data_IF_920463511957
#
_entry.id   IF_920463511957
#
_cell.length_a   1.000
_cell.length_b   1.000
_cell.length_c   1.000
_cell.angle_alpha   90.00
_cell.angle_beta   90.00
_cell.angle_gamma   90.00
#
_symmetry.space_group_name_H-M   'P 1'
#
loop_
_entity.id
_entity.type
_entity.pdbx_description
1 polymer ?
#
# COMPACT_ATOMS: atom_id res chain seq x y z
N UNK A 1 -18.80 -48.93 -18.58
CA UNK A 1 -19.21 -47.41 -17.42
C UNK A 1 -17.57 -47.03 -17.25
N UNK A 2 -16.66 -47.39 -17.09
CA UNK A 2 -15.49 -47.49 -15.94
C UNK A 2 -14.39 -45.91 -16.98
N UNK A 3 -14.37 -45.90 -18.58
CA UNK A 3 -13.96 -45.29 -19.45
C UNK A 3 -14.71 -43.87 -19.97
N UNK A 4 -16.02 -44.01 -19.04
CA UNK A 4 -16.60 -42.69 -19.31
C UNK A 4 -16.28 -41.35 -18.28
N UNK A 5 -16.37 -42.32 -16.71
CA UNK A 5 -15.52 -41.40 -16.07
C UNK A 5 -14.08 -40.89 -15.56
N UNK A 6 -13.73 -41.56 -16.30
CA UNK A 6 -12.15 -41.44 -16.82
C UNK A 6 -12.03 -40.03 -17.49
N UNK A 7 -12.68 -39.91 -18.34
CA UNK A 7 -13.06 -38.85 -19.30
C UNK A 7 -13.35 -38.07 -18.84
N UNK A 8 -14.59 -38.06 -17.82
CA UNK A 8 -15.07 -36.49 -17.34
C UNK A 8 -14.28 -36.17 -15.99
N UNK A 9 -13.37 -36.49 -15.18
CA UNK A 9 -12.49 -36.43 -14.70
C UNK A 9 -11.34 -35.18 -15.26
N UNK A 10 -10.88 -36.49 -16.25
CA UNK A 10 -9.99 -35.71 -17.47
C UNK A 10 -10.04 -34.30 -18.12
N UNK A 11 -11.59 -34.23 -18.58
CA UNK A 11 -11.86 -32.91 -18.89
C UNK A 11 -12.02 -31.94 -17.84
N UNK A 12 -12.59 -31.84 -16.58
CA UNK A 12 -12.59 -31.17 -15.68
C UNK A 12 -11.06 -30.79 -14.85
N UNK A 13 -10.05 -31.38 -14.97
CA UNK A 13 -8.94 -30.78 -14.89
C UNK A 13 -8.61 -30.03 -15.45
N UNK A 14 -8.39 -30.69 -17.03
CA UNK A 14 -7.80 -29.77 -17.97
C UNK A 14 -8.84 -28.22 -18.56
N UNK A 15 -10.01 -28.28 -18.04
CA UNK A 15 -11.00 -26.70 -17.83
C UNK A 15 -10.22 -25.84 -16.50
N UNK A 16 -9.52 -26.45 -15.52
CA UNK A 16 -9.52 -25.75 -14.45
C UNK A 16 -7.96 -24.93 -14.55
N UNK A 17 -7.72 -24.00 -15.65
CA UNK A 17 -6.50 -23.67 -16.11
C UNK A 17 -6.74 -21.78 -15.63
N UNK A 18 -7.60 -21.51 -15.39
CA UNK A 18 -8.04 -20.03 -15.28
C UNK A 18 -8.44 -20.06 -13.41
N UNK A 19 -7.89 -20.27 -12.66
CA UNK A 19 -8.23 -19.67 -11.14
C UNK A 19 -8.32 -18.12 -11.02
N UNK A 20 -9.14 -17.70 -11.71
CA UNK A 20 -9.22 -16.01 -11.54
C UNK A 20 -9.26 -15.87 -10.03
N UNK A 21 -8.46 -15.07 -10.04
CA UNK A 21 -8.55 -14.12 -8.58
C UNK A 21 -9.68 -13.55 -7.94
N UNK A 22 -9.98 -13.82 -7.11
CA UNK A 22 -11.03 -13.16 -6.48
C UNK A 22 -10.82 -12.07 -6.00
N UNK A 23 -11.05 -10.83 -6.82
CA UNK A 23 -11.03 -9.53 -6.32
C UNK A 23 -11.71 -8.97 -5.98
N UNK A 24 -11.97 -8.37 -4.61
CA UNK A 24 -13.39 -8.24 -4.16
C UNK A 24 -12.92 -6.40 -4.19
N UNK A 25 -13.91 -4.90 -4.39
CA UNK A 25 -13.56 -3.91 -4.20
C UNK A 25 -14.83 -2.97 -3.70
N UNK A 26 -14.81 -2.60 -2.54
CA UNK A 26 -16.04 -1.91 -2.07
C UNK A 26 -15.64 -0.27 -1.77
N UNK A 27 -16.54 0.81 -2.66
CA UNK A 27 -16.84 2.00 -1.87
C UNK A 27 -17.26 2.34 -0.58
N UNK A 28 -16.35 3.62 -0.02
CA UNK A 28 -17.00 3.78 1.36
C UNK A 28 -16.13 3.20 2.07
N UNK A 29 -16.99 3.35 3.76
CA UNK A 29 -15.88 3.04 5.16
C UNK A 29 -17.01 1.84 5.95
N UNK A 30 -18.11 1.17 5.63
CA UNK A 30 -18.45 0.40 5.79
C UNK A 30 -17.83 -0.68 6.62
N UNK A 31 -18.04 -0.91 7.78
CA UNK A 31 -17.28 -1.52 8.73
C UNK A 31 -16.57 -2.80 8.96
N UNK A 32 -14.94 -2.85 8.51
CA UNK A 32 -14.87 -4.24 8.40
C UNK A 32 -14.61 -5.13 9.94
N UNK A 33 -15.13 -6.16 10.16
CA UNK A 33 -15.12 -6.80 11.27
C UNK A 33 -13.24 -7.46 11.67
N UNK A 34 -13.37 -6.57 13.47
CA UNK A 34 -12.18 -7.00 13.36
C UNK A 34 -11.10 -8.46 13.80
N UNK A 35 -12.21 -9.53 13.51
CA UNK A 35 -11.96 -10.57 13.37
C UNK A 35 -11.13 -11.25 12.24
N UNK A 36 -11.54 -10.27 11.14
CA UNK A 36 -10.55 -10.52 10.23
C UNK A 36 -9.22 -10.00 10.00
N UNK A 37 -8.87 -9.44 10.68
CA UNK A 37 -7.32 -8.70 11.19
C UNK A 37 -6.61 -8.92 12.44
N UNK A 38 -7.06 -10.56 12.83
CA UNK A 38 -5.88 -10.80 13.75
C UNK A 38 -4.67 -11.02 14.17
N UNK A 39 -3.85 -10.94 12.77
CA UNK A 39 -2.35 -10.88 13.14
C UNK A 39 -2.05 -9.94 13.05
N UNK A 40 -2.51 -8.58 13.11
CA UNK A 40 -2.29 -7.45 13.29
C UNK A 40 -3.03 -6.63 14.21
N UNK A 41 -3.07 -6.98 15.41
CA UNK A 41 -3.39 -6.68 16.45
C UNK A 41 -3.47 -5.02 16.90
N UNK A 42 -4.70 -4.76 16.92
CA UNK A 42 -4.39 -2.68 16.56
C UNK A 42 -4.90 -2.16 15.25
N UNK A 43 -5.09 -2.99 14.24
CA UNK A 43 -4.95 -1.94 12.80
C UNK A 43 -6.20 -1.86 12.80
N UNK A 44 -7.40 -2.69 13.03
CA UNK A 44 -8.84 -2.48 12.34
C UNK A 44 -8.84 -1.29 13.03
N UNK A 45 -8.67 -0.27 13.91
CA UNK A 45 -9.34 1.10 14.05
C UNK A 45 -8.92 2.01 12.88
N UNK A 46 -7.59 1.45 12.45
CA UNK A 46 -7.05 2.94 11.53
C UNK A 46 -7.55 2.39 10.45
N UNK A 47 -7.94 0.72 10.10
CA UNK A 47 -9.18 0.49 8.42
C UNK A 47 -9.97 1.22 8.73
N UNK A 48 -10.57 1.11 10.10
CA UNK A 48 -12.38 1.52 9.83
C UNK A 48 -12.25 2.92 10.24
N UNK A 49 -11.23 4.34 9.79
CA UNK A 49 -11.53 5.36 10.07
C UNK A 49 -12.89 6.07 9.29
N UNK A 50 -13.18 6.74 9.47
CA UNK A 50 -14.14 7.74 8.95
C UNK A 50 -13.97 8.03 7.73
N UNK A 51 -12.95 8.89 7.56
CA UNK A 51 -12.00 8.70 6.24
C UNK A 51 -11.75 8.03 5.09
N UNK A 52 -11.89 6.91 5.24
CA UNK A 52 -11.75 5.52 4.28
C UNK A 52 -12.88 5.88 2.91
N UNK A 53 -12.30 5.37 2.31
CA UNK A 53 -13.13 5.99 0.63
C UNK A 53 -13.42 4.99 0.06
N UNK A 54 -12.51 3.87 0.05
CA UNK A 54 -12.07 2.79 -1.27
C UNK A 54 -11.75 1.78 0.07
N UNK A 55 -11.91 0.19 -0.78
CA UNK A 55 -10.93 -0.81 -0.19
C UNK A 55 -10.91 -1.67 -1.38
N UNK A 56 -10.05 -2.94 -1.46
CA UNK A 56 -9.61 -3.84 -2.10
C UNK A 56 -9.41 -4.65 -1.43
N UNK A 57 -9.46 -5.89 -1.75
CA UNK A 57 -9.07 -7.49 -1.33
C UNK A 57 -9.03 -8.44 -2.24
N UNK A 58 -8.05 -8.85 -2.74
CA UNK A 58 -7.20 -9.77 -3.33
C UNK A 58 -6.57 -11.03 -2.86
N UNK A 59 -7.37 -11.99 -2.24
CA UNK A 59 -6.51 -13.33 -2.01
C UNK A 59 -5.32 -12.90 -1.06
N UNK A 60 -5.86 -12.41 -0.08
CA UNK A 60 -4.99 -11.63 1.43
C UNK A 60 -4.19 -10.48 1.27
N UNK A 61 -4.18 -9.59 -0.33
CA UNK A 61 -3.78 -8.81 -0.05
C UNK A 61 -4.43 -7.40 -0.32
N UNK A 62 -4.92 -6.60 0.90
CA UNK A 62 -5.72 -5.47 0.87
C UNK A 62 -4.96 -4.21 0.81
N UNK A 63 -5.59 -3.25 0.58
CA UNK A 63 -5.30 -1.97 0.25
C UNK A 63 -6.73 -0.64 0.31
N UNK A 64 -6.76 -0.05 1.48
CA UNK A 64 -7.28 0.96 2.10
C UNK A 64 -7.21 2.40 1.98
N UNK A 65 -7.86 3.31 0.69
CA UNK A 65 -7.82 4.25 0.90
C UNK A 65 -8.52 5.67 1.63
N UNK A 66 -8.02 6.51 1.53
CA UNK A 66 -8.35 7.45 2.52
C UNK A 66 -8.13 8.42 1.79
N UNK A 67 -9.32 9.80 1.87
CA UNK A 67 -9.62 11.02 1.60
C UNK A 67 -9.67 11.89 2.89
N UNK A 68 -8.85 13.06 3.22
CA UNK A 68 -9.25 13.99 3.97
C UNK A 68 -8.42 14.56 4.39
N UNK A 69 -8.27 15.76 5.23
CA UNK A 69 -7.26 16.23 5.86
C UNK A 69 -6.19 16.45 6.67
N UNK A 70 -5.48 16.99 6.84
CA UNK A 70 -4.45 16.68 8.31
C UNK A 70 -4.66 16.01 9.46
N UNK A 71 -5.98 16.37 9.86
CA UNK A 71 -6.72 15.82 11.53
C UNK A 71 -7.44 14.35 10.96
N UNK A 72 -7.63 14.18 9.37
CA UNK A 72 -7.72 12.87 9.74
C UNK A 72 -7.11 12.39 9.27
N UNK A 73 -5.65 11.96 8.93
CA UNK A 73 -4.34 11.81 8.93
C UNK A 73 -3.85 11.45 10.06
N UNK A 74 -4.07 12.46 11.03
CA UNK A 74 -3.25 12.48 12.05
C UNK A 74 -4.17 11.23 13.10
N UNK A 75 -5.64 11.55 13.42
CA UNK A 75 -6.42 10.34 13.94
C UNK A 75 -5.93 9.33 13.03
N UNK A 76 -5.93 8.52 11.45
CA UNK A 76 -5.40 7.47 11.08
C UNK A 76 -4.07 6.79 11.48
N UNK A 77 -3.37 7.78 11.49
CA UNK A 77 -1.72 7.42 12.10
C UNK A 77 -1.76 7.40 13.47
N UNK A 78 -2.29 8.16 14.20
CA UNK A 78 -2.46 7.59 15.71
C UNK A 78 -3.40 5.87 16.13
N UNK A 79 -4.14 5.64 15.21
CA UNK A 79 -5.03 4.42 14.96
C UNK A 79 -3.74 3.53 14.69
N UNK A 80 -3.08 3.98 13.63
CA UNK A 80 -2.13 2.68 12.36
C UNK A 80 -0.69 2.63 13.71
N UNK A 81 -0.41 3.50 14.62
CA UNK A 81 1.13 2.85 15.59
C UNK A 81 -0.06 2.62 17.19
N UNK A 82 -1.00 1.45 17.25
CA UNK A 82 -1.49 1.17 17.84
C UNK A 82 -1.21 -0.49 17.46
N UNK A 83 -0.87 -0.58 16.12
CA UNK A 83 -0.68 -1.96 15.84
C UNK A 83 0.54 -2.82 16.07
N UNK A 84 0.26 -3.96 16.56
CA UNK A 84 1.38 -4.53 17.55
C UNK A 84 2.30 -5.60 16.01
N UNK A 85 2.88 -4.91 15.91
CA UNK A 85 4.06 -5.75 14.68
C UNK A 85 5.92 -5.61 14.76
N UNK A 86 6.43 -6.26 14.13
CA UNK A 86 7.94 -5.93 14.28
C UNK A 86 8.35 -4.53 13.48
N UNK A 87 7.64 -4.26 12.62
CA UNK A 87 8.21 -3.23 11.73
C UNK A 87 6.69 -2.41 11.67
N UNK A 88 6.54 -1.16 11.61
CA UNK A 88 5.28 -0.52 11.44
C UNK A 88 6.26 0.46 10.53
N UNK A 89 5.75 1.11 9.35
CA UNK A 89 6.59 1.71 8.11
C UNK A 89 5.19 3.11 7.74
N UNK A 90 5.76 4.09 7.63
CA UNK A 90 4.65 5.26 7.07
C UNK A 90 6.07 5.76 6.26
N UNK A 91 5.39 5.53 4.57
CA UNK A 91 6.03 5.88 3.60
C UNK A 91 5.62 7.47 3.56
N UNK A 92 6.21 8.45 3.13
CA UNK A 92 5.59 9.73 2.65
C UNK A 92 6.27 9.92 1.00
N UNK A 93 5.70 9.97 -0.13
CA UNK A 93 5.86 10.18 -0.97
C UNK A 93 5.49 11.55 -1.75
N UNK A 94 5.51 12.79 -2.51
CA UNK A 94 5.42 13.56 -3.07
C UNK A 94 3.69 13.32 -4.04
N UNK A 95 2.73 13.59 -4.46
CA UNK A 95 1.75 13.27 -5.07
C UNK A 95 1.52 14.69 -6.23
N UNK A 96 1.60 14.16 -7.85
CA UNK A 96 2.05 14.95 -8.73
C UNK A 96 0.50 15.73 -9.08
N UNK A 97 -0.35 14.68 -8.83
CA UNK A 97 -2.22 15.10 -9.06
C UNK A 97 -2.91 14.56 -7.96
N UNK A 98 -4.26 14.68 -8.17
CA UNK A 98 -4.94 13.64 -7.36
C UNK A 98 -4.66 12.17 -7.15
N UNK A 99 -4.48 11.21 -6.72
CA UNK A 99 -4.21 9.83 -6.89
C UNK A 99 -5.54 9.75 -7.34
N UNK A 100 -5.59 8.94 -8.13
CA UNK A 100 -7.40 8.08 -8.72
C UNK A 100 -6.85 7.14 -9.02
N UNK A 101 -7.41 5.71 -8.18
CA UNK A 101 -7.35 4.71 -8.49
C UNK A 101 -8.23 4.64 -9.61
N UNK A 102 -7.45 3.23 -10.56
CA UNK A 102 -7.84 3.43 -11.96
C UNK A 102 -9.33 1.69 -11.41
N UNK A 103 -9.62 1.40 -10.01
CA UNK A 103 -10.61 1.17 -9.82
C UNK A 103 -11.76 1.69 -9.55
N UNK A 104 -11.29 2.34 -9.29
CA UNK A 104 -12.50 4.07 -8.65
C UNK A 104 -12.27 5.26 -9.34
N UNK A 105 -11.93 5.64 -10.54
CA UNK A 105 -11.49 7.05 -11.26
C UNK A 105 -12.01 8.42 -10.40
N UNK A 106 -12.77 8.27 -9.64
CA UNK A 106 -13.90 9.33 -9.11
C UNK A 106 -13.24 9.86 -7.93
N UNK A 107 -12.07 9.41 -7.32
CA UNK A 107 -12.32 9.47 -5.48
C UNK A 107 -10.81 10.26 -5.16
N UNK A 108 -10.39 11.23 -4.67
CA UNK A 108 -9.29 11.58 -4.57
C UNK A 108 -8.65 10.63 -3.35
N UNK A 109 -7.76 10.13 -3.37
CA UNK A 109 -6.69 9.31 -1.92
C UNK A 109 -5.89 10.15 -1.67
N UNK A 110 -5.18 10.63 -0.48
CA UNK A 110 -4.43 11.42 0.45
C UNK A 110 -3.64 10.51 0.54
N UNK A 111 -3.98 9.40 1.36
CA UNK A 111 -3.10 8.36 1.77
C UNK A 111 -4.08 6.51 1.82
N UNK A 112 -2.89 5.81 1.77
CA UNK A 112 -3.55 4.20 1.76
C UNK A 112 -2.76 3.43 3.09
N UNK A 113 -3.41 2.56 3.72
CA UNK A 113 -3.03 1.44 4.56
C UNK A 113 -2.81 0.23 3.43
N UNK A 114 -1.55 -0.32 3.35
CA UNK A 114 -1.38 -1.56 2.84
C UNK A 114 -1.15 -2.74 3.26
N UNK A 115 -1.56 -4.09 3.69
CA UNK A 115 -1.56 -5.46 4.17
C UNK A 115 -0.89 -6.52 3.27
N UNK A 116 -0.64 -7.16 3.69
CA UNK A 116 -0.18 -8.47 3.14
C UNK A 116 -0.36 -9.77 3.97
N UNK A 117 -1.38 -10.35 3.80
CA UNK A 117 -1.87 -11.27 4.31
C UNK A 117 -2.09 -12.84 3.40
N UNK A 118 -2.77 -13.80 4.05
CA UNK A 118 -3.29 -14.81 3.17
C UNK A 118 -2.41 -15.95 2.46
N UNK A 119 -2.83 -16.23 0.92
CA UNK A 119 -2.28 -16.40 -0.14
C UNK A 119 -0.98 -15.49 -0.49
N UNK A 120 -1.01 -14.31 -0.73
CA UNK A 120 0.10 -12.91 -1.14
C UNK A 120 0.92 -13.04 0.07
N UNK A 121 0.49 -13.77 1.64
CA UNK A 121 2.11 -13.37 2.13
C UNK A 121 2.37 -14.65 2.10
N UNK A 122 1.65 -15.77 2.27
CA UNK A 122 2.51 -16.87 1.65
C UNK A 122 3.65 -17.20 0.41
N UNK A 123 3.14 -16.15 -0.39
CA UNK A 123 3.97 -16.24 -2.14
C UNK A 123 5.29 -15.34 -2.08
N UNK A 124 4.68 -14.20 -0.79
CA UNK A 124 6.07 -13.09 -0.52
C UNK A 124 6.89 -14.26 0.15
N UNK A 125 6.72 -14.91 1.23
CA UNK A 125 8.00 -15.43 1.94
C UNK A 125 7.82 -16.61 1.10
N UNK A 126 7.91 -17.35 0.41
CA UNK A 126 8.06 -18.25 -0.42
C UNK A 126 8.74 -18.06 -1.62
N UNK A 127 8.95 -16.77 -1.97
CA UNK A 127 9.59 -16.23 -3.11
C UNK A 127 10.41 -15.36 -2.65
N UNK A 128 10.55 -15.17 -1.88
CA UNK A 128 11.73 -13.48 -1.52
C UNK A 128 11.35 -12.19 -2.04
N UNK A 129 10.16 -12.40 -1.96
CA UNK A 129 9.63 -11.07 -2.50
C UNK A 129 9.58 -9.73 -2.08
N UNK A 130 10.28 -9.06 -0.81
CA UNK A 130 10.49 -8.25 -0.22
C UNK A 130 11.91 -7.60 -1.11
N UNK A 131 12.15 -6.19 -1.27
CA UNK A 131 11.46 -5.57 -0.61
C UNK A 131 10.11 -5.12 -1.67
N UNK A 132 9.92 -5.57 -2.69
CA UNK A 132 9.11 -5.12 -3.70
C UNK A 132 7.58 -5.51 -3.22
N UNK A 133 7.54 -6.54 -1.86
CA UNK A 133 6.31 -6.45 -1.29
C UNK A 133 6.49 -6.19 0.11
N UNK A 134 5.70 -5.70 0.74
CA UNK A 134 5.82 -5.36 2.76
C UNK A 134 5.01 -6.71 3.13
N UNK A 135 5.99 -7.60 3.29
CA UNK A 135 5.20 -8.63 4.90
C UNK A 135 4.34 -7.76 5.95
N UNK A 136 4.58 -6.40 6.72
CA UNK A 136 3.86 -5.72 7.77
C UNK A 136 3.23 -4.45 6.88
N UNK A 137 1.84 -4.30 7.79
CA UNK A 137 1.28 -2.94 6.93
C UNK A 137 2.12 -2.14 7.28
N UNK A 138 1.82 -0.93 6.19
CA UNK A 138 2.64 -0.14 5.45
C UNK A 138 1.34 1.48 5.22
N UNK A 139 1.97 2.23 5.52
CA UNK A 139 0.48 3.27 5.18
C UNK A 139 1.46 4.54 4.18
N UNK A 140 1.19 4.54 3.11
CA UNK A 140 1.73 5.76 1.96
C UNK A 140 0.65 6.88 1.92
N UNK A 141 1.72 7.72 2.69
CA UNK A 141 1.22 9.40 2.53
C UNK A 141 1.39 9.64 1.14
N UNK A 142 0.26 10.44 0.43
CA UNK A 142 0.28 10.70 -0.69
C UNK A 142 0.65 12.23 -0.26
N UNK A 143 1.54 13.35 -0.81
CA UNK A 143 1.92 14.51 -0.22
C UNK A 143 1.28 15.56 -1.34
N UNK A 144 -0.33 15.29 -1.27
CA UNK A 144 -0.70 16.82 -2.02
C UNK A 144 -0.57 18.07 -1.35
N UNK A 145 -0.90 19.13 -2.26
CA UNK A 145 -0.52 20.08 -2.21
C UNK A 145 -1.51 20.84 -0.83
N UNK A 146 -2.67 20.47 -0.91
CA UNK A 146 -3.85 20.37 0.23
C UNK A 146 -3.32 19.85 1.53
N UNK A 147 -2.25 18.75 1.67
CA UNK A 147 -2.11 18.48 3.03
C UNK A 147 -1.05 19.04 3.93
N UNK A 148 -1.00 19.94 4.66
CA UNK A 148 -0.43 20.79 6.04
C UNK A 148 0.46 19.26 6.71
N UNK A 149 1.47 18.88 5.78
CA UNK A 149 2.42 18.26 6.61
C UNK A 149 3.30 18.80 7.57
N UNK A 150 3.69 20.00 7.77
CA UNK A 150 3.94 20.29 9.35
C UNK A 150 3.30 20.36 10.62
N UNK A 151 1.70 19.67 9.89
CA UNK A 151 1.36 19.17 11.28
C UNK A 151 0.85 18.11 11.36
N UNK A 152 2.00 17.49 10.72
CA UNK A 152 1.67 15.82 11.06
C UNK A 152 2.43 15.34 12.24
N UNK A 153 1.68 14.01 12.59
CA UNK A 153 2.42 13.37 14.27
C UNK A 153 2.19 12.03 14.15
N UNK A 154 3.56 11.72 13.55
CA UNK A 154 4.12 10.47 13.06
C UNK A 154 4.08 9.88 15.25
N UNK A 155 3.43 8.45 15.09
CA UNK A 155 3.87 7.70 16.08
C UNK A 155 5.68 7.60 16.49
N UNK A 156 5.47 6.89 17.77
CA UNK A 156 7.30 7.03 18.41
C UNK A 156 7.86 5.76 17.34
N UNK A 157 6.32 4.77 17.30
CA UNK A 157 6.76 2.89 16.98
C UNK A 157 6.94 2.98 15.58
N UNK A 158 6.70 4.08 14.96
CA UNK A 158 6.42 4.28 13.31
C UNK A 158 8.13 4.50 12.77
N UNK A 159 8.20 3.33 11.97
CA UNK A 159 9.46 4.12 11.04
C UNK A 159 9.06 4.84 9.81
N UNK A 160 9.54 6.14 9.64
CA UNK A 160 8.76 7.24 8.45
C UNK A 160 9.91 6.41 7.54
N UNK A 161 9.84 6.32 6.38
CA UNK A 161 10.36 6.32 5.05
C UNK A 161 10.56 7.33 3.67
N UNK A 162 11.59 7.73 3.69
CA UNK A 162 11.09 8.99 2.33
C UNK A 162 11.05 8.50 1.17
N UNK A 163 10.59 9.13 0.25
CA UNK A 163 10.85 8.56 -1.44
C UNK A 163 12.41 8.32 -1.65
N UNK A 164 13.47 8.53 -1.45
CA UNK A 164 14.75 8.68 -2.15
C UNK A 164 15.37 7.23 -1.32
N UNK A 165 15.15 6.58 0.15
CA UNK A 165 15.21 5.08 0.72
C UNK A 165 14.24 4.76 -0.29
N UNK A 166 13.57 4.85 -0.12
CA UNK A 166 12.00 3.79 -0.98
C UNK A 166 13.07 3.18 -2.32
N UNK A 167 13.02 4.45 -3.43
CA UNK A 167 13.56 4.80 -4.08
C UNK A 167 14.86 3.35 -4.56
N UNK A 168 15.76 3.58 -3.94
CA UNK A 168 16.86 3.13 -3.96
C UNK A 168 16.77 1.44 -3.11
N UNK A 169 16.03 1.21 -2.12
CA UNK A 169 15.89 -0.25 -2.13
C UNK A 169 14.68 -1.15 -3.40
N UNK A 170 14.09 0.25 -3.76
CA UNK A 170 12.97 -0.87 -5.35
C UNK A 170 14.23 -0.86 -6.28
N UNK A 171 14.98 0.01 -6.38
CA UNK A 171 15.73 0.02 -7.88
C UNK A 171 16.55 -1.16 -7.69
N UNK A 172 17.33 -1.39 -6.21
CA UNK A 172 18.39 -2.92 -5.73
C UNK A 172 17.44 -4.09 -6.14
N UNK A 173 15.80 -3.88 -5.88
CA UNK A 173 15.01 -5.02 -6.14
C UNK A 173 14.41 -5.58 -7.81
N UNK A 174 14.76 -4.29 -8.21
CA UNK A 174 14.56 -4.05 -9.86
C UNK A 174 15.79 -5.14 -10.70
N UNK A 175 16.58 -4.92 -9.76
CA UNK A 175 17.93 -6.19 -10.39
C UNK A 175 17.83 -7.30 -10.15
N UNK A 176 16.31 -7.49 -9.23
CA UNK A 176 16.82 -9.17 -9.12
C UNK A 176 16.37 -10.46 -10.41
N UNK A 177 16.91 -11.33 -9.98
CA UNK A 177 16.59 -12.41 -10.96
C UNK A 177 15.66 -13.53 -10.89
N UNK A 178 15.30 -12.88 -9.62
CA UNK A 178 13.37 -13.19 -9.14
C UNK A 178 12.58 -12.05 -9.96
N UNK A 179 12.25 -12.97 -11.29
CA UNK A 179 11.10 -12.17 -12.49
C UNK A 179 10.06 -11.06 -11.57
N UNK A 180 8.55 -12.15 -10.93
CA UNK A 180 8.17 -11.66 -9.66
C UNK A 180 8.68 -10.46 -8.93
N UNK A 181 9.57 -10.54 -8.41
CA UNK A 181 10.12 -8.86 -7.36
C UNK A 181 10.72 -8.24 -8.15
N UNK A 182 11.32 -8.24 -9.36
CA UNK A 182 11.63 -7.33 -10.62
C UNK A 182 10.86 -6.60 -11.21
N UNK A 183 9.71 -7.44 -11.33
CA UNK A 183 8.41 -6.57 -12.64
C UNK A 183 7.65 -5.84 -11.26
N UNK A 184 7.53 -6.60 -10.16
CA UNK A 184 6.86 -5.47 -9.10
C UNK A 184 7.27 -4.22 -8.63
N UNK A 185 8.95 -3.77 -8.29
CA UNK A 185 9.53 -3.51 -8.05
C UNK A 185 9.95 -1.92 -9.60
N UNK A 186 9.28 -2.71 -10.54
CA UNK A 186 10.06 -1.78 -11.60
C UNK A 186 8.62 -0.73 -11.58
N UNK A 187 7.08 -1.68 -11.21
CA UNK A 187 5.99 -0.52 -11.23
C UNK A 187 5.79 -0.14 -10.32
N UNK A 188 6.39 -0.44 -8.87
CA UNK A 188 6.67 0.47 -7.98
C UNK A 188 7.45 1.89 -8.00
N UNK A 189 8.20 1.68 -8.91
CA UNK A 189 9.43 2.86 -9.39
C UNK A 189 8.72 3.44 -10.17
N UNK A 190 8.02 3.51 -11.01
CA UNK A 190 6.81 4.13 -11.64
C UNK A 190 5.59 4.94 -11.13
N UNK A 191 5.63 4.79 -10.33
CA UNK A 191 4.74 5.11 -9.44
C UNK A 191 5.59 6.24 -8.46
N UNK A 192 6.34 5.93 -7.96
CA UNK A 192 7.53 6.89 -7.56
C UNK A 192 7.66 7.86 -8.26
N UNK A 193 7.94 7.36 -9.62
CA UNK A 193 8.79 8.77 -10.39
C UNK A 193 8.08 8.41 -11.85
N UNK A 194 7.04 9.06 -11.39
CA UNK A 194 5.97 9.13 -12.56
C UNK A 194 6.37 10.17 -14.06
N UNK A 195 5.90 9.49 -15.35
CA UNK A 195 6.32 10.40 -16.47
C UNK A 195 5.45 12.16 -16.50
N UNK A 196 6.08 13.02 -16.50
CA UNK A 196 5.94 14.36 -15.82
C UNK A 196 6.41 15.52 -16.89
N UNK A 197 5.53 16.56 -17.14
CA UNK A 197 6.09 17.49 -17.94
C UNK A 197 6.89 18.60 -16.99
N UNK A 198 8.33 18.99 -17.60
CA UNK A 198 8.94 20.10 -16.94
C UNK A 198 8.63 20.45 -15.50
N UNK A 199 7.21 21.28 -15.78
CA UNK A 199 6.80 21.98 -14.68
C UNK A 199 6.17 21.34 -13.63
N UNK A 200 5.79 20.72 -14.12
CA UNK A 200 4.86 19.15 -12.84
C UNK A 200 6.26 18.68 -12.30
N UNK A 201 7.46 18.48 -12.86
CA UNK A 201 8.93 17.98 -12.14
C UNK A 201 9.59 18.89 -11.10
N UNK A 202 9.84 20.72 -11.57
CA UNK A 202 9.94 21.41 -11.15
C UNK A 202 8.84 21.39 -9.60
N UNK A 203 7.72 21.22 -9.49
CA UNK A 203 6.72 21.31 -8.75
C UNK A 203 7.15 20.29 -7.34
N UNK A 204 7.39 19.04 -8.39
CA UNK A 204 7.45 17.60 -7.56
C UNK A 204 8.60 17.67 -6.84
N UNK A 205 9.88 18.34 -7.62
CA UNK A 205 11.11 18.29 -6.70
C UNK A 205 10.93 19.16 -5.76
N UNK A 206 10.64 19.92 -5.46
CA UNK A 206 10.20 21.46 -4.27
C UNK A 206 9.48 20.65 -3.43
N UNK A 207 8.50 19.66 -3.75
CA UNK A 207 7.21 18.96 -2.62
C UNK A 207 8.52 17.92 -2.03
N UNK A 208 9.04 17.40 -2.48
CA UNK A 208 10.02 16.48 -2.40
C UNK A 208 11.31 16.53 -1.20
N UNK A 209 11.88 18.53 -1.64
CA UNK A 209 12.57 18.90 -0.63
C UNK A 209 11.57 19.63 0.75
N UNK A 210 10.60 20.15 -0.01
CA UNK A 210 10.12 20.01 1.49
C UNK A 210 9.50 19.06 2.59
N UNK A 211 9.24 18.15 1.76
CA UNK A 211 8.66 16.68 3.12
C UNK A 211 9.97 16.53 3.04
N UNK A 212 11.22 16.48 3.01
CA UNK A 212 12.66 16.15 3.56
C UNK A 212 13.10 17.15 4.62
N UNK A 213 12.93 17.94 4.55
CA UNK A 213 13.02 19.37 5.47
C UNK A 213 11.81 19.18 6.62
N UNK A 214 10.76 18.68 6.56
CA UNK A 214 9.89 18.51 7.63
C UNK A 214 9.97 16.99 8.29
N UNK A 215 10.43 15.73 7.58
CA UNK A 215 10.51 14.58 8.14
C UNK A 215 11.94 14.61 8.74
N UNK A 216 12.88 15.05 8.34
CA UNK A 216 14.28 15.11 9.30
C UNK A 216 14.05 15.72 10.28
N UNK A 217 13.39 16.83 10.66
CA UNK A 217 12.90 17.36 11.67
C UNK A 217 12.14 16.87 12.64
N UNK A 218 11.58 15.91 12.12
CA UNK A 218 10.78 15.18 13.16
C UNK A 218 11.36 14.02 13.49
N UNK A 219 12.31 12.92 12.70
CA UNK A 219 13.11 12.35 12.78
C UNK A 219 14.24 12.46 14.15
N UNK A 220 14.84 13.48 13.92
CA UNK A 220 15.66 14.14 15.14
C UNK A 220 15.30 14.72 16.30
N UNK A 221 13.80 14.29 16.31
CA UNK A 221 13.06 14.14 18.08
C UNK A 221 12.39 13.56 18.21
N UNK A 222 13.23 11.96 18.13
CA UNK A 222 13.00 10.42 17.92
C UNK A 222 14.12 10.05 18.83
#
# INVERSE_FOLDING_TARGET
MRTTAFLTILALVLLSRSSFGLLESKSGNAPLAAANYTDWPGLVDAINDESRVFTVWCNGGETFDYAGDIDALNRVLAAFGKTKVPKLEVVVIPSVDELIPPENPRQKVDWRVEICGGIVQHMVIAQELEPAWNLHPTLTVYASSDLDLKAIRIPENVVVTQRDELRTRLQDAAQSDNKTKADRAKQLLKILEPDMTPDQRLKFERRVADISIVLSKKRAKQ
#
